data_IF_772723037965
#
_entry.id   IF_772723037965
#
_cell.length_a   1.000
_cell.length_b   1.000
_cell.length_c   1.000
_cell.angle_alpha   90.00
_cell.angle_beta   90.00
_cell.angle_gamma   90.00
#
_symmetry.space_group_name_H-M   'P 1'
#
loop_
_entity.id
_entity.type
_entity.pdbx_description
1 polymer ?
#
# COMPACT_ATOMS: atom_id res chain seq x y z
N UNK A 1 15.13 -25.89 -17.11
CA UNK A 1 14.35 -25.10 -18.09
C UNK A 1 13.15 -25.31 -17.86
N UNK A 2 12.11 -26.02 -16.83
CA UNK A 2 11.07 -25.92 -16.43
C UNK A 2 10.76 -24.61 -15.79
N UNK A 3 12.23 -24.32 -15.03
CA UNK A 3 11.80 -22.60 -14.31
C UNK A 3 11.93 -21.63 -15.30
N UNK A 4 12.30 -21.48 -16.59
CA UNK A 4 12.59 -20.62 -17.50
C UNK A 4 11.42 -20.57 -18.19
N UNK A 5 10.21 -22.48 -18.56
CA UNK A 5 9.20 -22.13 -18.78
C UNK A 5 8.21 -21.25 -17.83
N UNK A 6 8.06 -21.35 -16.61
CA UNK A 6 7.17 -21.04 -15.59
C UNK A 6 7.47 -19.03 -15.95
N UNK A 7 9.21 -19.12 -16.11
CA UNK A 7 9.55 -17.08 -16.23
C UNK A 7 8.75 -17.02 -17.23
N UNK A 8 8.40 -17.66 -18.25
CA UNK A 8 7.99 -17.13 -19.48
C UNK A 8 6.42 -16.89 -19.14
N UNK A 9 5.98 -17.69 -18.97
CA UNK A 9 4.14 -17.72 -18.74
C UNK A 9 4.06 -16.25 -17.75
N UNK A 10 5.12 -16.54 -16.70
CA UNK A 10 4.68 -15.53 -15.43
C UNK A 10 5.14 -14.05 -16.16
N UNK A 11 6.16 -13.80 -17.44
CA UNK A 11 6.55 -12.81 -17.67
C UNK A 11 5.00 -12.43 -18.75
N UNK A 12 4.25 -13.32 -19.25
CA UNK A 12 3.24 -12.79 -20.10
C UNK A 12 2.08 -12.33 -19.53
N UNK A 13 1.75 -13.03 -18.36
CA UNK A 13 0.91 -13.28 -17.02
C UNK A 13 0.91 -11.55 -16.35
N UNK A 14 1.90 -11.08 -16.38
CA UNK A 14 2.58 -9.55 -15.92
C UNK A 14 1.74 -8.50 -15.58
N UNK A 15 1.03 -8.38 -16.46
CA UNK A 15 0.50 -7.05 -17.08
C UNK A 15 -1.19 -7.48 -16.46
N UNK A 16 -1.32 -8.28 -16.57
CA UNK A 16 -2.79 -9.29 -16.04
C UNK A 16 -3.07 -9.10 -14.53
N UNK A 17 -4.63 -8.62 -14.52
CA UNK A 17 -5.01 -8.70 -13.20
C UNK A 17 -4.99 -9.77 -12.34
N UNK A 18 -4.91 -9.61 -11.15
CA UNK A 18 -4.54 -11.13 -10.34
C UNK A 18 -5.83 -11.42 -10.17
N UNK A 19 -6.95 -11.73 -11.13
CA UNK A 19 -7.98 -12.21 -10.47
C UNK A 19 -7.89 -14.09 -10.33
N UNK A 20 -8.97 -14.37 -9.51
CA UNK A 20 -8.76 -15.66 -9.43
C UNK A 20 -8.89 -16.46 -10.85
N UNK A 21 -9.75 -16.76 -11.99
CA UNK A 21 -10.26 -16.88 -12.93
C UNK A 21 -8.83 -16.61 -13.99
N UNK A 22 -7.91 -15.77 -14.19
CA UNK A 22 -6.73 -14.93 -14.28
C UNK A 22 -5.83 -15.91 -14.16
N UNK A 23 -5.39 -16.40 -13.00
CA UNK A 23 -4.29 -16.95 -11.82
C UNK A 23 -4.38 -18.79 -12.31
N UNK A 24 -6.09 -18.62 -12.48
CA UNK A 24 -6.32 -20.38 -12.78
C UNK A 24 -5.66 -20.68 -14.07
N UNK A 25 -6.25 -19.43 -15.07
CA UNK A 25 -5.91 -20.44 -16.87
C UNK A 25 -4.19 -20.37 -16.71
N UNK A 26 -3.86 -19.45 -16.05
CA UNK A 26 -2.34 -19.32 -16.03
C UNK A 26 -1.83 -20.67 -15.41
N UNK A 27 -2.00 -21.16 -14.35
CA UNK A 27 -1.47 -22.22 -13.97
C UNK A 27 -2.05 -23.55 -14.69
N UNK A 28 -3.36 -23.46 -15.49
CA UNK A 28 -3.58 -24.50 -16.28
C UNK A 28 -2.57 -24.48 -17.70
N UNK A 29 -2.24 -23.30 -18.15
CA UNK A 29 -1.27 -22.93 -19.54
C UNK A 29 0.03 -23.60 -19.07
N UNK A 30 0.15 -23.22 -17.89
CA UNK A 30 1.95 -23.58 -17.43
C UNK A 30 1.42 -25.24 -17.20
N UNK A 31 0.56 -25.86 -16.79
CA UNK A 31 0.89 -27.28 -16.74
C UNK A 31 0.76 -27.85 -17.83
N UNK A 32 -0.40 -27.58 -18.63
CA UNK A 32 -0.01 -27.94 -20.44
C UNK A 32 1.47 -27.53 -21.09
N UNK A 33 1.92 -26.73 -20.86
CA UNK A 33 3.20 -26.32 -21.38
C UNK A 33 4.15 -27.51 -20.62
N UNK A 34 4.12 -27.83 -19.85
CA UNK A 34 5.54 -28.66 -18.65
C UNK A 34 5.05 -29.88 -19.43
N UNK A 35 4.00 -30.30 -19.73
CA UNK A 35 2.97 -31.63 -19.72
C UNK A 35 3.74 -31.82 -21.64
N UNK A 36 3.48 -31.01 -22.34
CA UNK A 36 3.95 -31.18 -23.46
C UNK A 36 6.08 -30.79 -23.60
N UNK A 37 6.44 -30.19 -22.69
CA UNK A 37 7.72 -30.28 -22.71
C UNK A 37 8.48 -32.03 -21.99
N UNK A 38 7.48 -32.48 -21.15
CA UNK A 38 7.66 -33.70 -20.94
C UNK A 38 7.80 -34.94 -21.77
N UNK A 39 6.59 -34.88 -22.77
CA UNK A 39 6.22 -35.86 -23.44
C UNK A 39 7.50 -35.47 -24.77
N UNK A 40 7.79 -34.17 -24.92
CA UNK A 40 9.32 -34.01 -26.15
C UNK A 40 10.33 -34.79 -25.58
N UNK A 41 10.63 -34.65 -24.18
CA UNK A 41 11.75 -35.06 -23.78
C UNK A 41 11.83 -37.00 -23.52
N UNK A 42 10.78 -37.20 -23.44
CA UNK A 42 10.52 -38.56 -23.22
C UNK A 42 10.82 -39.15 -24.72
N UNK A 43 10.50 -38.37 -26.15
CA UNK A 43 10.64 -38.75 -27.40
C UNK A 43 11.89 -38.84 -27.70
N UNK A 44 12.86 -38.36 -26.89
CA UNK A 44 14.42 -38.44 -26.94
C UNK A 44 15.05 -37.05 -27.40
N UNK A 45 14.22 -36.12 -27.70
CA UNK A 45 14.46 -34.55 -28.03
C UNK A 45 14.87 -34.08 -26.98
N UNK A 46 15.74 -32.87 -27.56
CA UNK A 46 16.76 -32.23 -27.27
C UNK A 46 16.27 -31.01 -26.48
N UNK A 47 16.76 -31.04 -24.88
CA UNK A 47 15.93 -29.86 -23.88
C UNK A 47 15.49 -28.71 -24.98
N UNK A 48 16.69 -28.01 -25.64
CA UNK A 48 15.96 -26.80 -26.99
C UNK A 48 14.68 -27.01 -27.23
N UNK A 49 14.83 -27.96 -28.24
CA UNK A 49 13.94 -27.96 -29.36
C UNK A 49 12.40 -28.43 -28.44
N UNK A 50 12.72 -29.01 -27.18
CA UNK A 50 11.44 -29.81 -26.28
C UNK A 50 11.12 -28.14 -25.73
N UNK A 51 11.69 -26.90 -25.21
CA UNK A 51 10.88 -26.31 -24.89
C UNK A 51 10.20 -24.73 -26.22
N UNK A 52 10.77 -25.00 -27.75
CA UNK A 52 10.25 -24.60 -27.94
C UNK A 52 9.02 -24.86 -29.02
N UNK A 53 9.19 -26.27 -29.21
CA UNK A 53 7.65 -26.70 -29.38
C UNK A 53 6.85 -26.53 -28.05
N UNK A 54 7.21 -26.44 -26.87
CA UNK A 54 6.03 -25.66 -25.74
C UNK A 54 5.83 -24.39 -26.02
N UNK A 55 6.88 -23.86 -26.26
CA UNK A 55 6.34 -22.39 -26.76
C UNK A 55 5.53 -22.17 -28.11
N UNK A 56 5.71 -22.83 -28.96
CA UNK A 56 4.79 -22.94 -30.31
C UNK A 56 3.43 -23.49 -29.95
N UNK A 57 2.80 -23.90 -29.05
CA UNK A 57 1.39 -24.43 -28.22
C UNK A 57 1.48 -23.44 -28.16
N UNK A 58 1.84 -22.14 -27.47
CA UNK A 58 1.17 -21.31 -26.81
C UNK A 58 0.67 -20.48 -27.62
N UNK A 59 0.79 -19.95 -28.88
CA UNK A 59 0.65 -19.09 -29.66
C UNK A 59 -0.65 -19.95 -30.80
N UNK A 60 -0.68 -20.87 -30.14
CA UNK A 60 -2.25 -21.27 -30.67
C UNK A 60 -3.82 -21.35 -29.77
N UNK A 61 -2.77 -21.25 -28.23
CA UNK A 61 -4.00 -20.95 -27.28
C UNK A 61 -3.94 -19.16 -27.00
N UNK A 62 -3.27 -18.44 -27.78
CA UNK A 62 -3.22 -17.11 -27.60
C UNK A 62 -4.34 -16.37 -27.40
N UNK A 63 -5.12 -16.75 -28.90
CA UNK A 63 -6.97 -16.45 -29.14
C UNK A 63 -7.56 -16.54 -28.16
N UNK A 64 -7.66 -17.97 -27.89
CA UNK A 64 -8.17 -18.79 -26.83
C UNK A 64 -7.95 -17.59 -25.18
N UNK A 65 -6.78 -17.76 -25.02
CA UNK A 65 -6.74 -16.86 -23.53
C UNK A 65 -6.83 -15.11 -23.47
N UNK A 66 -6.81 -14.95 -24.62
CA UNK A 66 -7.75 -13.75 -25.11
C UNK A 66 -8.57 -13.18 -24.97
N UNK A 67 -9.46 -14.00 -25.28
CA UNK A 67 -11.09 -14.00 -24.91
C UNK A 67 -11.58 -14.23 -23.47
N UNK A 68 -10.96 -15.23 -23.10
CA UNK A 68 -11.46 -15.19 -21.72
C UNK A 68 -10.61 -14.15 -20.48
N UNK A 69 -9.50 -13.92 -21.10
CA UNK A 69 -9.01 -12.42 -20.22
C UNK A 69 -10.03 -11.69 -20.32
N UNK A 70 -10.60 -11.20 -21.60
CA UNK A 70 -10.93 -10.01 -21.46
C UNK A 70 -12.56 -10.06 -21.21
N UNK A 71 -13.13 -11.28 -21.14
CA UNK A 71 -14.21 -11.18 -20.12
C UNK A 71 -13.84 -11.25 -18.49
N UNK A 72 -12.87 -12.37 -17.66
CA UNK A 72 -11.83 -12.29 -16.47
C UNK A 72 -11.81 -10.54 -16.01
N UNK A 73 -11.14 -10.11 -16.94
CA UNK A 73 -10.81 -8.52 -16.69
C UNK A 73 -11.38 -7.39 -16.58
N UNK A 74 -13.04 -7.71 -17.67
CA UNK A 74 -13.93 -6.79 -17.84
C UNK A 74 -15.03 -6.92 -16.38
N UNK A 75 -15.05 -8.73 -15.86
CA UNK A 75 -15.70 -8.97 -15.14
C UNK A 75 -15.11 -8.17 -13.46
N UNK A 76 -13.50 -8.35 -13.52
CA UNK A 76 -13.28 -7.91 -12.39
C UNK A 76 -13.35 -6.17 -12.22
N UNK A 77 -13.14 -5.61 -13.31
CA UNK A 77 -13.38 -4.16 -13.51
C UNK A 77 -14.68 -3.74 -12.78
N UNK A 78 -15.47 -4.43 -13.49
CA UNK A 78 -16.95 -3.96 -13.37
C UNK A 78 -17.57 -4.23 -11.63
N UNK A 79 -17.27 -5.37 -11.70
CA UNK A 79 -17.10 -5.66 -9.97
C UNK A 79 -16.56 -4.55 -8.88
N UNK A 80 -15.01 -4.54 -9.34
CA UNK A 80 -14.73 -3.04 -8.16
C UNK A 80 -15.58 -1.85 -8.54
N UNK A 81 -16.30 -1.69 -9.67
CA UNK A 81 -16.55 -0.35 -10.00
C UNK A 81 -18.18 -0.48 -9.60
N UNK A 82 -18.56 -0.98 -9.58
CA UNK A 82 -20.11 -1.99 -8.87
C UNK A 82 -19.90 -1.54 -7.12
N UNK A 83 -18.93 -2.20 -6.85
CA UNK A 83 -18.82 -2.25 -5.13
C UNK A 83 -18.84 -0.67 -4.61
N UNK A 84 -17.81 -0.32 -5.36
CA UNK A 84 -17.17 1.33 -4.98
C UNK A 84 -18.37 2.16 -5.09
N UNK A 85 -19.55 2.05 -6.35
CA UNK A 85 -20.17 2.97 -6.88
C UNK A 85 -20.84 2.66 -5.52
N UNK A 86 -21.71 1.68 -5.39
CA UNK A 86 -22.78 1.14 -4.51
C UNK A 86 -22.34 1.70 -2.66
N UNK A 87 -21.12 1.27 -2.06
CA UNK A 87 -20.63 1.65 -1.02
C UNK A 87 -20.87 3.14 -1.08
N UNK A 88 -20.35 4.02 -2.20
CA UNK A 88 -19.92 5.82 -2.16
C UNK A 88 -21.46 6.05 -2.10
N UNK A 89 -22.30 5.50 -3.45
CA UNK A 89 -23.51 6.15 -2.74
C UNK A 89 -24.59 6.03 -1.25
N UNK A 90 -24.61 4.46 -0.88
CA UNK A 90 -24.88 4.10 0.51
C UNK A 90 -23.89 5.03 1.84
N UNK A 91 -23.03 4.91 1.89
CA UNK A 91 -22.08 5.57 2.72
C UNK A 91 -22.66 7.69 2.43
N UNK A 92 -22.81 8.33 1.09
CA UNK A 92 -22.80 9.43 1.61
C UNK A 92 -24.78 9.36 1.83
N UNK A 93 -25.37 9.00 1.22
CA UNK A 93 -26.82 8.75 1.71
C UNK A 93 -26.61 8.91 3.23
N UNK A 94 -26.55 7.99 3.82
CA UNK A 94 -25.81 8.05 5.51
C UNK A 94 -25.91 8.89 6.09
N UNK A 95 -24.52 9.34 5.48
CA UNK A 95 -23.86 11.03 5.99
C UNK A 95 -24.95 11.59 5.57
N UNK A 96 -25.11 12.09 4.82
CA UNK A 96 -26.04 12.90 4.98
C UNK A 96 -27.56 13.19 5.65
N UNK A 97 -28.25 11.77 5.48
CA UNK A 97 -29.00 11.99 6.63
C UNK A 97 -28.83 11.89 8.30
N UNK A 98 -27.55 11.56 8.80
CA UNK A 98 -27.19 11.89 10.45
C UNK A 98 -27.14 12.88 10.11
N UNK A 99 -26.37 14.19 8.92
CA UNK A 99 -25.60 15.00 9.22
C UNK A 99 -27.12 16.08 9.27
N UNK A 100 -28.09 15.67 8.69
CA UNK A 100 -29.30 16.80 8.29
C UNK A 100 -30.43 16.25 9.35
N UNK A 101 -30.21 14.36 10.38
CA UNK A 101 -30.62 14.17 11.49
C UNK A 101 -30.28 15.37 12.53
N UNK A 102 -28.99 15.85 12.74
CA UNK A 102 -28.44 15.75 13.47
C UNK A 102 -28.63 17.57 13.59
N UNK A 103 -28.54 18.16 12.31
CA UNK A 103 -28.73 19.87 12.07
C UNK A 103 -30.60 19.87 12.37
N UNK A 104 -31.50 19.50 12.04
CA UNK A 104 -32.50 19.62 12.37
C UNK A 104 -33.53 19.36 13.68
N UNK A 105 -32.98 17.85 13.70
CA UNK A 105 -33.96 17.39 15.28
C UNK A 105 -33.02 17.70 16.04
N UNK A 106 -32.00 17.28 16.41
CA UNK A 106 -30.91 17.83 17.65
C UNK A 106 -30.50 19.00 18.12
N UNK A 107 -29.89 19.54 17.04
CA UNK A 107 -28.91 20.70 17.39
C UNK A 107 -29.75 22.06 16.53
N UNK A 108 -30.98 22.19 16.04
CA UNK A 108 -31.41 22.94 15.10
C UNK A 108 -30.79 23.95 14.47
N UNK A 109 -29.45 23.58 14.29
CA UNK A 109 -28.17 24.65 13.78
C UNK A 109 -27.81 24.13 12.90
N UNK A 110 -27.41 24.54 11.90
CA UNK A 110 -26.54 24.18 10.43
C UNK A 110 -24.75 24.80 10.89
N UNK A 111 -24.65 25.62 11.81
CA UNK A 111 -23.33 26.74 12.01
C UNK A 111 -22.78 25.17 13.15
N UNK A 112 -22.78 24.35 13.73
CA UNK A 112 -22.72 23.63 14.70
C UNK A 112 -22.30 22.13 14.29
N UNK A 113 -22.70 21.68 13.16
CA UNK A 113 -23.04 20.95 12.39
C UNK A 113 -21.93 19.85 11.62
N UNK A 114 -21.51 21.26 10.75
CA UNK A 114 -20.30 21.31 9.47
C UNK A 114 -19.54 20.22 9.34
N UNK A 115 -18.83 20.02 11.15
CA UNK A 115 -17.90 19.29 11.37
C UNK A 115 -18.11 17.52 11.16
N UNK A 116 -19.63 17.59 10.99
CA UNK A 116 -19.76 16.08 10.52
C UNK A 116 -20.06 15.31 9.20
N UNK A 117 -20.07 16.59 8.74
CA UNK A 117 -19.69 16.46 6.71
C UNK A 117 -18.44 16.22 6.34
N UNK A 118 -17.45 16.96 7.19
CA UNK A 118 -16.01 17.26 6.90
C UNK A 118 -15.53 16.10 7.11
N UNK A 119 -16.22 15.80 8.55
CA UNK A 119 -15.30 14.47 9.34
C UNK A 119 -15.68 12.92 8.42
N UNK A 120 -17.30 13.23 8.13
CA UNK A 120 -17.79 12.03 7.45
C UNK A 120 -16.22 11.58 5.88
N UNK A 121 -16.12 13.52 5.29
CA UNK A 121 -15.55 12.95 4.02
C UNK A 121 -14.24 12.60 4.09
N UNK A 122 -13.83 12.63 5.19
CA UNK A 122 -12.37 12.33 5.35
C UNK A 122 -11.90 10.49 5.89
N UNK A 123 -13.34 10.39 6.27
CA UNK A 123 -13.50 8.63 6.71
C UNK A 123 -13.19 7.99 5.38
N UNK A 124 -14.50 8.81 4.57
CA UNK A 124 -14.67 8.40 2.58
C UNK A 124 -13.30 8.40 2.06
N UNK A 125 -12.41 9.51 2.64
CA UNK A 125 -11.48 9.22 1.77
C UNK A 125 -10.49 7.90 1.82
N UNK A 126 -10.19 8.03 3.52
CA UNK A 126 -9.51 6.44 4.42
C UNK A 126 -10.11 5.33 3.27
N UNK A 127 -11.75 4.97 3.03
CA UNK A 127 -12.22 3.49 1.93
C UNK A 127 -11.74 3.97 0.69
N UNK A 128 -11.58 5.24 0.32
CA UNK A 128 -11.19 5.58 -1.43
C UNK A 128 -9.68 5.39 -1.58
N UNK A 129 -8.60 5.81 -0.53
CA UNK A 129 -7.55 5.30 -0.77
C UNK A 129 -7.58 3.85 -0.63
N UNK A 130 -7.72 2.96 0.74
CA UNK A 130 -7.99 1.24 -0.03
C UNK A 130 -8.31 0.84 -1.05
N UNK A 131 -9.48 0.99 -1.41
CA UNK A 131 -9.66 1.21 -2.48
C UNK A 131 -9.08 1.22 -3.44
N UNK A 132 -8.11 2.20 -3.79
CA UNK A 132 -7.23 2.46 -4.82
C UNK A 132 -6.24 1.38 -4.65
N UNK A 133 -5.76 1.48 -3.76
CA UNK A 133 -4.56 0.26 -2.79
C UNK A 133 -4.83 -0.90 -3.76
N UNK A 134 -6.41 -1.37 -3.05
CA UNK A 134 -6.78 -2.93 -3.72
C UNK A 134 -6.77 -2.76 -4.99
N UNK A 135 -6.90 -1.70 -6.20
CA UNK A 135 -7.54 -2.16 -7.04
C UNK A 135 -5.80 -1.59 -7.61
N UNK A 136 -4.78 -1.17 -7.74
CA UNK A 136 -3.26 -0.84 -8.02
C UNK A 136 -2.92 -2.61 -7.59
N UNK A 137 -3.29 -2.85 -6.50
CA UNK A 137 -2.38 -4.18 -6.40
C UNK A 137 -3.06 -4.82 -6.95
N UNK A 138 -4.40 -5.18 -7.76
CA UNK A 138 -4.88 -5.95 -9.07
C UNK A 138 -4.53 -5.96 -9.94
N UNK A 139 -4.11 -5.22 -10.49
CA UNK A 139 -3.02 -4.54 -11.77
C UNK A 139 -1.56 -4.58 -11.78
N UNK A 140 -1.35 -4.98 -10.76
CA UNK A 140 0.02 -4.89 -9.71
C UNK A 140 0.89 -3.28 -10.82
N UNK A 141 0.20 -2.50 -10.66
CA UNK A 141 0.46 -1.01 -10.68
C UNK A 141 1.68 -0.47 -9.90
N UNK A 142 2.73 -0.66 -9.27
CA UNK A 142 3.37 -0.52 -8.06
C UNK A 142 3.52 0.84 -7.91
N UNK A 143 3.55 2.24 -8.97
CA UNK A 143 3.67 3.29 -8.12
C UNK A 143 2.17 3.67 -7.70
N UNK A 144 1.21 3.51 -8.05
CA UNK A 144 -0.32 3.48 -7.95
C UNK A 144 -0.08 2.93 -6.62
N UNK A 145 0.17 1.62 -6.29
CA UNK A 145 0.13 0.88 -4.85
C UNK A 145 0.88 1.96 -3.67
N UNK A 146 1.64 2.28 -4.45
CA UNK A 146 2.47 3.23 -3.11
C UNK A 146 1.54 4.44 -2.85
N UNK A 147 1.28 4.88 -4.03
CA UNK A 147 0.26 6.18 -4.27
C UNK A 147 -0.91 6.19 -2.75
N UNK A 148 -1.22 4.89 -3.40
CA UNK A 148 -2.40 4.71 -2.34
C UNK A 148 -2.26 4.36 -0.90
N UNK A 149 -1.38 3.78 -0.46
CA UNK A 149 -0.34 3.85 1.44
C UNK A 149 -0.86 4.86 1.69
N UNK A 150 0.53 5.65 0.78
CA UNK A 150 0.83 7.55 1.02
C UNK A 150 -0.70 7.76 1.72
N UNK A 151 -1.71 8.40 0.39
CA UNK A 151 -2.92 8.48 0.33
C UNK A 151 -3.81 8.27 1.97
N UNK A 152 -4.02 6.71 2.66
CA UNK A 152 -4.29 6.50 3.26
C UNK A 152 -4.03 7.07 4.60
N UNK A 153 -2.10 7.20 4.89
CA UNK A 153 -1.79 7.89 5.27
C UNK A 153 -1.97 9.64 5.48
N UNK A 154 -1.79 9.70 4.44
CA UNK A 154 -2.36 11.59 4.44
C UNK A 154 -3.84 11.79 4.95
N UNK A 155 -4.99 11.19 4.15
CA UNK A 155 -6.02 11.18 5.29
C UNK A 155 -6.39 10.61 6.31
N UNK A 156 -5.44 10.04 7.59
CA UNK A 156 -5.42 9.65 8.96
C UNK A 156 -5.08 11.38 9.50
N UNK A 157 -4.28 12.31 8.90
CA UNK A 157 -3.68 13.35 9.69
C UNK A 157 -4.89 13.88 10.09
N UNK A 158 -6.24 13.97 9.38
CA UNK A 158 -7.21 15.33 9.61
C UNK A 158 -8.01 14.70 10.71
N UNK A 159 -8.22 12.91 10.73
CA UNK A 159 -8.97 12.13 11.64
C UNK A 159 -7.90 11.83 13.04
N UNK A 160 -6.70 11.55 12.94
CA UNK A 160 -6.25 11.69 14.63
C UNK A 160 -5.39 13.02 14.96
N UNK A 161 -5.03 14.19 14.14
CA UNK A 161 -4.94 15.39 14.35
C UNK A 161 -5.75 16.44 14.48
N UNK A 162 -6.19 16.88 13.10
CA UNK A 162 -7.18 17.83 13.30
C UNK A 162 -8.19 17.69 13.99
N UNK A 163 -8.85 16.77 14.11
CA UNK A 163 -10.35 16.87 14.35
C UNK A 163 -10.35 16.67 15.66
N UNK A 164 -9.40 15.84 16.62
CA UNK A 164 -9.54 16.12 17.79
C UNK A 164 -8.99 17.29 18.64
N UNK A 165 -7.87 17.93 17.95
CA UNK A 165 -7.66 19.43 18.17
C UNK A 165 -8.39 20.44 18.24
N UNK A 166 -9.32 20.37 17.11
CA UNK A 166 -10.40 20.97 16.70
C UNK A 166 -11.35 21.17 18.01
N UNK A 167 -11.80 20.04 18.42
CA UNK A 167 -12.93 19.35 19.29
C UNK A 167 -11.89 19.40 20.86
N UNK A 168 -11.13 19.58 20.92
CA UNK A 168 -10.32 20.27 22.30
C UNK A 168 -10.53 21.66 22.47
N UNK A 169 -10.24 22.47 21.38
CA UNK A 169 -10.25 23.61 21.49
C UNK A 169 -11.31 24.27 21.41
N UNK A 170 -12.35 24.04 20.61
CA UNK A 170 -13.52 24.16 20.83
C UNK A 170 -14.39 23.87 21.88
N UNK A 171 -14.41 22.95 22.30
CA UNK A 171 -15.35 22.43 23.02
C UNK A 171 -14.87 22.24 24.77
N UNK A 172 -13.37 22.01 24.78
CA UNK A 172 -13.34 22.16 26.64
C UNK A 172 -12.31 23.67 26.16
N UNK A 173 -12.15 24.37 25.42
CA UNK A 173 -11.16 25.17 25.59
C UNK A 173 -9.81 24.96 25.81
N UNK A 174 -9.13 23.87 25.52
CA UNK A 174 -7.66 23.50 25.97
C UNK A 174 -7.10 23.73 24.18
N UNK A 175 -6.38 24.18 24.73
CA UNK A 175 -5.32 24.76 23.51
C UNK A 175 -4.08 23.73 22.94
N UNK A 176 -3.76 22.49 22.75
CA UNK A 176 -3.51 21.43 22.52
C UNK A 176 -2.18 21.36 21.06
N UNK A 177 -2.71 22.24 20.52
CA UNK A 177 -2.02 22.27 19.15
C UNK A 177 -0.65 22.41 19.13
N UNK A 178 0.10 22.82 20.05
CA UNK A 178 1.42 23.03 19.84
C UNK A 178 2.25 21.60 20.67
N UNK A 179 1.17 21.01 20.89
CA UNK A 179 1.61 19.23 21.42
C UNK A 179 1.39 18.30 20.33
N UNK A 180 0.17 18.41 19.86
CA UNK A 180 -0.40 17.70 19.42
C UNK A 180 -0.02 17.47 18.07
N UNK A 181 1.12 18.31 17.48
CA UNK A 181 1.07 18.11 15.77
C UNK A 181 2.52 16.99 15.92
N UNK A 182 2.58 16.73 17.07
CA UNK A 182 4.05 15.25 17.01
C UNK A 182 3.04 13.95 16.51
N UNK A 183 2.40 14.08 16.69
CA UNK A 183 1.14 12.88 16.12
C UNK A 183 1.49 13.03 14.59
N UNK A 184 1.49 14.11 13.84
CA UNK A 184 1.83 13.79 12.32
C UNK A 184 3.08 13.02 12.20
N UNK A 185 4.17 12.88 12.94
CA UNK A 185 5.63 12.37 13.01
C UNK A 185 5.08 11.19 12.71
N UNK A 186 4.46 11.09 14.15
CA UNK A 186 4.49 9.53 14.18
C UNK A 186 3.67 8.59 12.93
N UNK A 187 2.77 9.73 12.21
CA UNK A 187 1.45 9.26 11.25
C UNK A 187 3.05 8.78 9.82
N UNK A 188 4.23 9.91 9.96
CA UNK A 188 4.70 9.81 9.06
C UNK A 188 5.80 8.50 9.06
N UNK A 189 6.17 8.25 10.42
CA UNK A 189 7.12 7.15 10.93
C UNK A 189 6.38 5.87 10.21
N UNK A 190 5.04 5.45 10.90
CA UNK A 190 4.29 4.29 10.39
C UNK A 190 4.11 3.99 8.83
N UNK A 191 4.06 5.61 8.25
CA UNK A 191 3.90 5.63 6.33
C UNK A 191 5.42 5.31 6.23
N UNK A 192 6.39 5.12 6.72
CA UNK A 192 7.72 4.72 6.17
C UNK A 192 8.13 2.98 6.96
N UNK A 193 7.17 2.71 7.39
CA UNK A 193 7.43 1.00 7.72
C UNK A 193 6.77 0.51 7.27
N UNK A 194 5.29 1.00 6.75
CA UNK A 194 4.57 0.32 5.64
C UNK A 194 4.83 -0.11 4.26
N UNK A 195 5.28 1.31 4.05
CA UNK A 195 5.90 1.33 2.16
C UNK A 195 7.53 0.04 2.65
N UNK A 196 7.93 -0.11 3.57
CA UNK A 196 9.09 -0.52 3.80
C UNK A 196 8.72 -2.27 3.92
N UNK A 197 7.80 -2.42 4.35
CA UNK A 197 7.19 -3.87 4.86
C UNK A 197 6.93 -4.58 3.10
N UNK A 198 5.50 -3.68 2.74
CA UNK A 198 4.89 -3.93 1.48
C UNK A 198 5.72 -4.14 0.26
N UNK A 199 6.48 -3.51 0.00
CA UNK A 199 8.22 -3.11 -0.81
C UNK A 199 9.17 -3.49 -0.49
N UNK A 200 9.17 -4.54 0.19
CA UNK A 200 10.81 -5.12 0.83
C UNK A 200 11.04 -5.89 -0.14
N UNK A 201 10.16 -6.58 -1.13
CA UNK A 201 10.64 -7.65 -2.20
C UNK A 201 11.49 -6.60 -3.47
N UNK A 202 10.61 -5.99 -4.07
CA UNK A 202 11.11 -4.77 -5.22
C UNK A 202 11.89 -3.73 -4.58
N UNK A 203 12.45 -3.09 -3.96
CA UNK A 203 13.16 -1.85 -3.60
C UNK A 203 14.72 -2.59 -3.26
N UNK A 204 15.40 -1.86 -4.11
CA UNK A 204 17.11 -2.17 -3.82
C UNK A 204 17.57 -1.81 -2.92
N UNK A 205 19.15 -1.94 -2.62
CA UNK A 205 19.70 -2.43 -1.19
C UNK A 205 19.47 -0.75 -0.69
N UNK A 206 20.30 0.04 -1.77
CA UNK A 206 20.25 1.46 -1.58
C UNK A 206 19.23 1.84 -1.10
N UNK A 207 17.97 1.47 -1.67
CA UNK A 207 16.56 2.19 -1.14
C UNK A 207 16.04 1.58 0.39
N UNK A 208 16.42 0.47 0.90
CA UNK A 208 16.03 -0.15 1.77
C UNK A 208 17.47 0.55 2.78
N UNK A 209 18.21 0.69 2.72
CA UNK A 209 19.32 1.56 3.93
C UNK A 209 18.50 3.05 4.03
N UNK A 210 18.28 3.54 2.73
CA UNK A 210 17.90 5.44 3.21
C UNK A 210 16.85 5.02 3.88
N UNK A 211 15.79 4.53 3.94
CA UNK A 211 14.13 3.99 4.31
C UNK A 211 14.55 3.65 5.47
N UNK A 212 15.60 2.82 6.29
CA UNK A 212 15.33 2.43 7.79
C UNK A 212 16.74 3.35 8.52
N UNK A 213 17.38 4.25 7.80
CA UNK A 213 17.78 5.51 8.24
C UNK A 213 16.85 6.84 8.42
N UNK A 214 16.07 6.87 7.50
CA UNK A 214 15.00 8.01 7.62
C UNK A 214 13.70 7.68 8.54
N UNK A 215 13.78 6.21 8.93
CA UNK A 215 12.55 6.11 9.99
C UNK A 215 13.13 6.18 11.10
N UNK A 216 14.83 5.32 11.31
CA UNK A 216 15.10 5.62 12.44
C UNK A 216 15.28 7.52 12.96
N UNK A 217 15.42 8.18 11.63
CA UNK A 217 15.46 9.32 12.12
C UNK A 217 14.67 10.06 12.77
N UNK A 218 13.45 9.88 12.28
CA UNK A 218 12.25 10.54 12.66
C UNK A 218 11.85 9.79 14.05
N UNK A 219 12.32 8.48 14.08
CA UNK A 219 11.69 8.01 16.01
C UNK A 219 12.47 8.93 16.61
N UNK A 220 14.02 9.18 16.43
CA UNK A 220 14.90 10.17 17.14
C UNK A 220 14.40 11.30 17.36
N UNK A 221 13.70 12.12 16.37
CA UNK A 221 13.39 13.38 16.23
C UNK A 221 12.25 13.35 16.80
N UNK A 222 11.41 12.27 16.94
CA UNK A 222 9.93 11.90 18.01
C UNK A 222 10.57 12.14 19.25
N UNK A 223 11.40 11.26 19.42
CA UNK A 223 11.42 11.01 20.98
C UNK A 223 12.33 12.26 21.61
N UNK A 224 13.17 12.95 20.61
CA UNK A 224 13.81 14.46 21.19
C UNK A 224 13.01 15.40 21.62
N UNK A 225 11.54 15.85 20.09
CA UNK A 225 11.15 16.44 21.05
C UNK A 225 9.88 16.46 21.80
N UNK A 226 9.58 14.82 22.09
CA UNK A 226 8.72 14.21 23.43
C UNK A 226 9.51 14.11 24.96
N UNK A 227 10.69 14.21 24.97
CA UNK A 227 11.32 14.12 26.32
C UNK A 227 11.99 15.60 26.35
N UNK A 228 12.26 16.29 25.32
CA UNK A 228 12.77 18.21 25.54
C UNK A 228 11.32 18.76 25.87
N UNK A 229 10.18 18.48 24.85
CA UNK A 229 9.12 19.36 25.66
C UNK A 229 8.51 18.67 27.21
N UNK A 230 8.69 17.35 27.65
CA UNK A 230 8.24 17.32 28.90
C UNK A 230 8.79 17.36 29.94
N UNK A 231 10.51 17.33 29.90
CA UNK A 231 11.47 17.20 30.89
C UNK A 231 12.33 18.74 30.81
N UNK A 232 12.27 19.30 29.37
CA UNK A 232 12.84 21.21 29.47
C UNK A 232 13.98 20.97 28.98
N UNK A 233 14.67 19.82 28.84
CA UNK A 233 15.86 19.75 28.66
C UNK A 233 16.37 19.87 26.99
N UNK A 234 16.30 21.58 26.48
CA UNK A 234 16.61 21.07 24.99
C UNK A 234 17.44 21.26 24.92
N UNK A 235 18.53 21.61 25.69
CA UNK A 235 20.15 21.23 25.32
C UNK A 235 20.80 20.17 25.67
N UNK A 236 20.48 19.16 26.23
CA UNK A 236 21.19 17.52 26.34
C UNK A 236 20.24 16.73 25.31
N UNK A 237 18.93 17.09 25.04
CA UNK A 237 18.40 15.88 24.09
C UNK A 237 18.51 16.02 23.12
N UNK A 238 20.05 16.32 22.66
CA UNK A 238 20.48 16.26 21.44
C UNK A 238 21.58 15.39 20.99
N UNK A 239 21.67 15.14 22.18
CA UNK A 239 22.45 13.58 22.50
C UNK A 239 22.01 12.37 21.82
N UNK A 240 20.38 12.39 21.86
CA UNK A 240 20.24 11.19 20.92
C UNK A 240 20.15 11.39 19.74
N UNK A 241 20.34 12.41 18.93
CA UNK A 241 20.89 12.46 17.33
C UNK A 241 22.31 11.30 17.41
N UNK A 242 22.82 11.88 18.37
CA UNK A 242 24.65 11.48 18.63
C UNK A 242 24.52 10.08 18.72
N UNK A 243 24.07 9.29 19.51
CA UNK A 243 23.82 8.03 19.54
C UNK A 243 23.09 7.34 19.05
N UNK A 244 22.33 7.90 17.88
CA UNK A 244 21.57 6.75 16.94
C UNK A 244 22.75 7.42 15.78
N UNK A 245 23.23 8.47 15.22
CA UNK A 245 24.15 8.35 14.40
C UNK A 245 25.33 7.47 14.34
N UNK A 246 25.76 7.03 15.29
CA UNK A 246 26.71 6.06 16.25
C UNK A 246 26.06 4.60 16.27
N UNK A 247 24.84 4.26 16.18
CA UNK A 247 24.78 3.09 16.19
C UNK A 247 24.58 2.76 14.69
N UNK A 248 23.90 3.75 14.07
CA UNK A 248 24.09 3.40 12.22
C UNK A 248 25.19 3.58 11.65
N UNK A 249 26.20 3.96 12.11
CA UNK A 249 27.43 3.98 11.33
C UNK A 249 27.98 2.54 11.95
N UNK A 250 28.07 1.98 13.11
CA UNK A 250 28.52 0.59 13.80
C UNK A 250 27.55 -0.23 12.49
N UNK A 251 26.37 -0.51 12.45
CA UNK A 251 25.49 -1.51 11.87
C UNK A 251 25.92 -1.15 10.42
N UNK A 252 26.23 0.20 9.86
CA UNK A 252 26.40 -0.26 8.53
C UNK A 252 28.18 -0.23 8.60
N UNK A 253 28.77 -0.43 9.18
CA UNK A 253 29.94 -0.97 8.91
C UNK A 253 29.94 -2.56 9.01
N UNK A 254 29.22 -3.23 9.92
CA UNK A 254 29.43 -4.45 9.95
C UNK A 254 28.45 -5.08 9.02
N UNK A 255 27.72 -4.49 8.39
CA UNK A 255 26.88 -5.20 7.59
C UNK A 255 27.80 -4.80 5.73
N UNK A 256 28.54 -4.01 6.03
CA UNK A 256 29.54 -4.05 5.11
C UNK A 256 30.57 -5.26 5.10
N UNK A 257 31.22 -5.39 6.19
CA UNK A 257 31.98 -6.36 6.51
C UNK A 257 31.36 -7.93 6.29
N UNK A 258 30.50 -8.03 6.65
CA UNK A 258 29.71 -9.21 6.50
C UNK A 258 29.34 -9.31 4.77
N UNK A 259 28.89 -8.46 4.23
CA UNK A 259 28.72 -8.57 2.82
C UNK A 259 30.93 -8.78 1.78
N UNK A 260 31.54 -8.21 2.68
CA UNK A 260 33.14 -8.49 1.96
C UNK A 260 33.70 -9.97 2.02
N UNK A 261 33.01 -10.82 3.06
CA UNK A 261 33.56 -12.35 3.30
C UNK A 261 32.47 -12.77 2.74
#
# INVERSE_FOLDING_TARGET
MEEKLKEYVNRKFRLYPKTKEIVEIRDELYSIMIDKYNDCLNMGITKEEAYKSAIEMMVDYKDAIREVEKSGTLGALKKVIVNMGSFTTFYFITLTFIYLFVSVVILKSFKKTWLIAVGGSFIYLIYFSISLYKYAKLFNFKTLSRWGIAFIYISLIPLIYVFPSLYLSVVHSKNIWNRSWLVVIIIVFFYIITDYIVNKKYMSIVEKDILIFASGLLLTTFLYLFISMKFNVWGIAWILYVLYLSLISLIFYICRNKRRN
#
